data_IF_471618314425
#
_entry.id   IF_471618314425
#
_cell.length_a   1.000
_cell.length_b   1.000
_cell.length_c   1.000
_cell.angle_alpha   90.00
_cell.angle_beta   90.00
_cell.angle_gamma   90.00
#
_symmetry.space_group_name_H-M   'P 1'
#
loop_
_entity.id
_entity.type
_entity.pdbx_description
1 polymer ?
#
# COMPACT_ATOMS: atom_id res chain seq x y z
N UNK A 1 -3.97 5.28 43.04
CA UNK A 1 -5.29 5.60 41.97
C UNK A 1 -4.81 6.40 40.56
N UNK A 2 -4.74 6.10 39.69
CA UNK A 2 -4.81 6.47 37.98
C UNK A 2 -4.33 5.13 37.20
N UNK A 3 -5.30 4.32 37.19
CA UNK A 3 -4.68 3.33 35.87
C UNK A 3 -6.05 3.59 34.77
N UNK A 4 -4.74 4.49 33.59
CA UNK A 4 -4.80 5.33 32.47
C UNK A 4 -5.26 4.06 31.87
N UNK A 5 -6.17 3.39 31.49
CA UNK A 5 -6.59 2.65 30.29
C UNK A 5 -5.64 2.76 28.97
N UNK A 6 -4.40 2.59 28.41
CA UNK A 6 -4.52 2.68 27.65
C UNK A 6 -4.88 1.49 26.09
N UNK A 7 -5.52 2.50 24.62
CA UNK A 7 -5.92 1.36 24.05
C UNK A 7 -5.12 0.39 23.48
N UNK A 8 -4.97 -0.92 23.69
CA UNK A 8 -4.54 -2.43 23.23
C UNK A 8 -3.80 -2.07 21.99
N UNK A 9 -2.69 -2.12 22.11
CA UNK A 9 -1.57 -2.84 21.23
C UNK A 9 -1.52 -4.33 21.79
N UNK A 10 -2.21 -4.78 20.97
CA UNK A 10 -2.33 -6.33 20.48
C UNK A 10 -0.94 -6.68 19.48
N UNK A 11 -0.13 -7.67 20.31
CA UNK A 11 0.73 -7.69 19.77
C UNK A 11 0.42 -9.07 18.72
N UNK A 12 0.40 -9.11 17.02
CA UNK A 12 0.45 -9.53 16.05
C UNK A 12 -0.86 -9.24 15.65
N UNK A 13 -1.75 -8.45 15.65
CA UNK A 13 -2.46 -8.04 14.85
C UNK A 13 -2.02 -6.43 14.34
N UNK A 14 -1.73 -6.56 13.41
CA UNK A 14 -1.74 -5.14 12.68
C UNK A 14 -2.63 -4.03 13.08
N UNK A 15 -2.32 -2.64 13.10
CA UNK A 15 -2.67 -1.77 13.32
C UNK A 15 -4.26 -1.71 12.76
N UNK A 16 -5.34 -1.60 13.08
CA UNK A 16 -6.71 -1.54 12.97
C UNK A 16 -7.31 -0.36 13.10
N UNK A 17 -6.89 1.17 12.26
CA UNK A 17 -8.05 2.60 12.49
C UNK A 17 -9.25 2.49 13.24
N UNK A 18 -9.46 2.98 14.15
CA UNK A 18 -10.56 2.80 14.72
C UNK A 18 -12.11 2.74 14.13
N UNK A 19 -11.74 3.93 12.79
CA UNK A 19 -12.53 4.12 11.71
C UNK A 19 -13.29 2.99 10.98
N UNK A 20 -11.48 2.09 11.16
CA UNK A 20 -12.25 0.55 10.02
C UNK A 20 -12.81 -0.26 10.73
N UNK A 21 -13.52 -0.29 12.18
CA UNK A 21 -14.48 -1.30 12.33
C UNK A 21 -15.84 -0.42 12.25
N UNK A 22 -15.82 0.42 12.69
CA UNK A 22 -17.33 1.64 12.09
C UNK A 22 -17.28 1.41 10.13
N UNK A 23 -16.27 0.51 9.39
CA UNK A 23 -16.61 0.62 8.08
C UNK A 23 -16.89 -0.71 8.21
N UNK A 24 -16.57 -1.59 8.39
CA UNK A 24 -17.02 -3.20 8.55
C UNK A 24 -17.98 -3.33 9.17
N UNK A 25 -18.35 -2.72 10.23
CA UNK A 25 -20.19 -2.85 10.62
C UNK A 25 -20.91 -2.59 9.81
N UNK A 26 -20.70 -1.11 8.86
CA UNK A 26 -21.50 -0.43 8.15
C UNK A 26 -22.05 -1.54 6.81
N UNK A 27 -20.19 -2.26 6.34
CA UNK A 27 -20.86 -3.06 5.09
C UNK A 27 -20.94 -4.07 5.22
N UNK A 28 -21.16 -4.79 6.87
CA UNK A 28 -21.73 -5.87 7.30
C UNK A 28 -23.77 -5.34 7.36
N UNK A 29 -23.60 -4.52 7.75
CA UNK A 29 -25.41 -3.79 7.91
C UNK A 29 -25.73 -3.46 6.54
N UNK A 30 -24.98 -2.95 5.47
CA UNK A 30 -25.11 -3.00 4.04
C UNK A 30 -25.93 -4.19 3.46
N UNK A 31 -24.54 -5.63 4.28
CA UNK A 31 -24.87 -6.55 3.12
C UNK A 31 -26.32 -6.85 3.54
N UNK A 32 -26.39 -6.87 5.01
CA UNK A 32 -27.90 -7.10 5.92
C UNK A 32 -28.84 -5.95 5.28
N UNK A 33 -28.87 -5.63 4.08
CA UNK A 33 -29.64 -4.71 3.67
C UNK A 33 -30.38 -5.36 2.23
N UNK A 34 -31.68 -5.54 2.31
CA UNK A 34 -32.80 -6.55 0.77
C UNK A 34 -32.40 -5.28 0.37
N UNK A 35 -31.15 -4.64 -0.15
CA UNK A 35 -30.72 -4.22 -1.77
C UNK A 35 -31.04 -5.78 -3.10
N UNK A 36 -31.86 -5.61 -3.29
CA UNK A 36 -32.13 -7.20 -4.25
C UNK A 36 -31.12 -6.51 -5.26
N UNK A 37 -29.80 -7.28 -5.43
CA UNK A 37 -29.09 -7.20 -6.23
C UNK A 37 -29.39 -8.00 -7.90
N UNK A 38 -29.35 -7.29 -8.48
CA UNK A 38 -30.13 -7.73 -9.91
C UNK A 38 -28.07 -8.66 -10.43
N UNK A 39 -28.43 -9.78 -11.28
CA UNK A 39 -27.40 -10.27 -11.88
C UNK A 39 -27.01 -9.06 -13.49
N UNK A 40 -25.22 -9.13 -13.38
CA UNK A 40 -25.02 -8.40 -14.21
C UNK A 40 -25.24 -8.99 -15.42
N UNK A 41 -25.96 -8.85 -16.90
CA UNK A 41 -25.63 -8.65 -18.08
C UNK A 41 -24.26 -9.32 -18.43
N UNK A 42 -24.34 -10.18 -19.36
CA UNK A 42 -22.73 -10.83 -20.25
C UNK A 42 -21.92 -9.42 -20.64
N UNK A 43 -22.18 -8.41 -21.02
CA UNK A 43 -21.29 -7.46 -21.66
C UNK A 43 -21.18 -6.00 -20.68
N UNK A 44 -22.07 -6.14 -19.39
CA UNK A 44 -21.69 -5.39 -18.07
C UNK A 44 -21.08 -5.94 -17.32
N UNK A 45 -20.91 -7.35 -17.22
CA UNK A 45 -20.02 -8.43 -16.18
C UNK A 45 -18.50 -7.88 -17.20
N UNK A 46 -18.40 -8.27 -18.24
CA UNK A 46 -17.26 -8.26 -19.46
C UNK A 46 -16.75 -6.38 -19.37
N UNK A 47 -17.20 -5.39 -19.16
CA UNK A 47 -17.26 -4.60 -18.99
C UNK A 47 -16.78 -4.36 -17.39
N UNK A 48 -17.42 -4.58 -16.29
CA UNK A 48 -16.42 -4.15 -15.33
C UNK A 48 -15.16 -5.23 -14.46
N UNK A 49 -14.90 -6.51 -15.51
CA UNK A 49 -13.94 -7.27 -15.58
C UNK A 49 -12.69 -6.20 -16.07
N UNK A 50 -13.02 -5.94 -17.94
CA UNK A 50 -12.07 -5.35 -18.44
C UNK A 50 -11.78 -3.71 -17.18
N UNK A 51 -12.48 -3.15 -16.67
CA UNK A 51 -12.18 -2.14 -16.08
C UNK A 51 -11.10 -2.42 -14.56
N UNK A 52 -11.67 -3.85 -14.47
CA UNK A 52 -11.19 -3.89 -12.88
C UNK A 52 -9.33 -4.43 -13.63
N UNK A 53 -9.44 -5.34 -14.47
CA UNK A 53 -7.64 -5.96 -14.88
C UNK A 53 -7.13 -4.19 -15.76
N UNK A 54 -7.26 -3.92 -15.93
CA UNK A 54 -6.85 -2.45 -16.53
C UNK A 54 -6.36 -1.58 -14.97
N UNK A 55 -7.10 -1.33 -14.25
CA UNK A 55 -6.98 -0.97 -12.74
C UNK A 55 -5.57 -1.42 -12.19
N UNK A 56 -5.83 -2.98 -11.91
CA UNK A 56 -4.90 -3.53 -11.23
C UNK A 56 -3.75 -3.63 -11.92
N UNK A 57 -3.89 -3.78 -13.28
CA UNK A 57 -2.38 -3.40 -13.90
C UNK A 57 -1.84 -2.01 -14.40
N UNK A 58 -2.52 -1.13 -14.14
CA UNK A 58 -2.03 0.23 -13.20
C UNK A 58 -1.21 0.41 -11.59
N UNK A 59 -1.93 -0.42 -10.65
CA UNK A 59 -1.37 -0.66 -9.55
C UNK A 59 -0.39 -1.17 -9.21
N UNK A 60 -0.50 -2.33 -10.37
CA UNK A 60 1.01 -3.14 -10.06
C UNK A 60 2.02 -2.66 -10.88
N UNK A 61 2.01 -1.89 -11.84
CA UNK A 61 2.83 -0.84 -12.04
C UNK A 61 3.38 -0.03 -11.31
N UNK A 62 2.33 0.69 -11.10
CA UNK A 62 2.85 1.49 -9.61
C UNK A 62 3.72 1.16 -8.85
N UNK A 63 3.52 -0.13 -8.47
CA UNK A 63 4.07 -0.54 -7.35
C UNK A 63 5.59 -1.47 -7.40
N UNK A 64 5.27 -1.46 -9.20
CA UNK A 64 6.78 -2.01 -9.24
C UNK A 64 7.81 -0.62 -9.24
N UNK A 65 7.22 0.53 -9.87
CA UNK A 65 8.12 1.59 -9.68
C UNK A 65 8.47 2.13 -7.99
N UNK A 66 7.71 1.83 -7.47
CA UNK A 66 7.56 2.18 -5.90
C UNK A 66 8.89 0.81 -5.27
N UNK A 67 8.79 -0.77 -5.90
CA UNK A 67 9.61 -1.36 -5.11
C UNK A 67 10.63 -0.99 -5.55
N UNK A 68 11.23 -0.45 -7.21
CA UNK A 68 12.29 -0.27 -7.89
C UNK A 68 13.29 0.90 -7.15
N UNK A 69 12.82 1.65 -6.66
CA UNK A 69 12.88 2.91 -6.02
C UNK A 69 13.32 2.42 -4.13
N UNK A 70 12.68 1.80 -3.65
CA UNK A 70 13.00 1.23 -2.32
C UNK A 70 14.27 0.31 -2.59
N UNK A 71 14.58 -0.03 -3.52
CA UNK A 71 15.75 -0.82 -3.67
C UNK A 71 16.86 -0.05 -4.10
N UNK A 72 16.70 1.24 -5.16
CA UNK A 72 17.38 2.08 -5.22
C UNK A 72 18.39 2.77 -3.57
N UNK A 73 17.08 3.44 -2.97
CA UNK A 73 17.04 3.74 -1.82
C UNK A 73 17.91 3.02 -0.63
N UNK A 74 17.39 2.29 -0.76
CA UNK A 74 18.36 0.90 0.08
C UNK A 74 19.62 0.94 -0.35
N UNK A 75 20.16 0.78 -1.29
CA UNK A 75 21.35 0.61 -2.14
C UNK A 75 22.48 1.44 -1.71
N UNK A 76 21.95 3.05 -2.24
CA UNK A 76 22.79 3.96 -1.76
C UNK A 76 22.73 4.29 -0.45
N UNK A 77 21.63 3.85 0.41
CA UNK A 77 21.88 4.20 2.11
C UNK A 77 22.86 3.01 2.46
N UNK A 78 23.27 1.71 2.34
CA UNK A 78 23.94 1.26 2.60
C UNK A 78 25.27 1.16 2.20
N UNK A 79 25.37 2.11 0.87
CA UNK A 79 26.72 2.45 0.53
C UNK A 79 28.14 0.75 0.65
N UNK A 80 27.42 -0.11 0.18
CA UNK A 80 27.98 -1.46 -0.06
C UNK A 80 27.81 -2.00 -1.26
N UNK A 81 29.05 -2.41 -1.93
CA UNK A 81 29.39 -3.40 -3.36
C UNK A 81 28.13 -4.70 -3.22
N UNK A 82 27.44 -4.93 -2.12
CA UNK A 82 27.20 -6.13 -2.13
C UNK A 82 25.00 -5.57 -1.87
N UNK A 83 24.75 -4.66 -1.62
CA UNK A 83 23.84 -3.96 -1.11
C UNK A 83 22.66 -3.96 -2.10
N UNK A 84 22.72 -4.05 -3.16
CA UNK A 84 22.27 -4.87 -4.74
C UNK A 84 21.50 -6.17 -4.31
N UNK A 85 22.90 -7.08 -3.89
CA UNK A 85 22.35 -8.53 -3.73
C UNK A 85 21.16 -8.78 -1.99
N UNK A 86 21.43 -8.29 -1.17
CA UNK A 86 21.10 -7.59 0.25
C UNK A 86 19.50 -7.44 -0.13
N UNK A 87 19.26 -6.11 -0.78
CA UNK A 87 18.14 -5.70 -1.13
C UNK A 87 16.61 -6.57 -2.16
N UNK A 88 17.85 -7.44 -2.61
CA UNK A 88 17.13 -8.00 -3.68
C UNK A 88 16.18 -9.09 -3.39
N UNK A 89 16.35 -10.34 -1.94
CA UNK A 89 15.58 -10.48 -1.55
C UNK A 89 14.58 -10.53 -0.62
N UNK A 90 14.39 -8.81 -0.12
CA UNK A 90 13.35 -8.39 0.74
C UNK A 90 11.96 -7.96 0.40
N UNK A 91 10.98 -8.02 0.77
CA UNK A 91 9.63 -7.68 0.52
C UNK A 91 9.78 -6.07 0.41
N UNK A 92 8.79 -5.78 -0.28
CA UNK A 92 8.55 -4.23 -0.06
C UNK A 92 8.18 -3.63 1.44
N UNK A 93 8.02 -4.58 2.36
CA UNK A 93 7.48 -3.86 3.66
C UNK A 93 9.02 -4.38 4.51
N UNK A 94 9.48 -5.00 4.19
CA UNK A 94 11.30 -5.32 4.74
C UNK A 94 12.40 -4.24 3.95
N UNK A 95 11.49 -3.69 3.11
CA UNK A 95 12.95 -2.33 2.46
C UNK A 95 12.27 -1.45 2.82
N UNK A 96 11.06 -1.19 3.30
CA UNK A 96 10.47 0.11 3.47
C UNK A 96 10.75 0.27 5.11
N UNK A 97 10.81 -0.45 6.18
CA UNK A 97 11.40 -1.07 7.47
C UNK A 97 12.79 -0.54 7.48
N UNK A 98 13.62 -1.75 6.55
CA UNK A 98 15.15 -1.27 6.41
C UNK A 98 15.59 0.39 6.33
N UNK A 99 14.92 0.96 5.06
CA UNK A 99 15.24 2.01 4.84
C UNK A 99 14.52 3.25 5.80
N UNK A 100 14.17 3.02 6.84
CA UNK A 100 13.11 4.02 7.70
C UNK A 100 14.61 3.60 8.66
N UNK A 101 15.01 2.27 9.45
CA UNK A 101 16.08 2.39 10.23
C UNK A 101 17.42 2.95 9.70
N UNK A 102 17.89 3.04 8.07
CA UNK A 102 18.94 3.11 8.23
C UNK A 102 18.72 4.49 7.36
N UNK A 103 17.89 5.34 7.41
CA UNK A 103 17.90 7.00 7.39
C UNK A 103 17.80 6.79 8.86
N UNK A 104 17.26 6.24 9.91
CA UNK A 104 17.52 6.99 11.27
C UNK A 104 19.18 6.81 11.94
N UNK A 105 19.52 6.04 11.50
CA UNK A 105 21.20 5.96 11.98
C UNK A 105 22.04 6.34 11.29
N UNK A 106 21.77 6.80 9.76
CA UNK A 106 22.82 7.93 8.96
C UNK A 106 22.76 8.93 9.70
N UNK A 107 24.45 9.64 9.60
CA UNK A 107 24.11 10.70 10.43
C UNK A 107 24.80 11.66 10.08
N UNK A 108 25.22 12.06 8.17
CA UNK A 108 25.34 12.65 7.29
C UNK A 108 23.40 13.37 6.93
N UNK A 109 22.74 12.28 6.65
CA UNK A 109 21.42 12.99 6.36
C UNK A 109 21.13 14.09 7.44
N UNK A 110 20.27 15.53 7.11
CA UNK A 110 19.71 16.22 7.79
C UNK A 110 18.42 15.69 8.15
N UNK A 111 18.26 16.44 9.60
CA UNK A 111 17.02 16.44 9.86
C UNK A 111 15.69 16.73 9.04
N UNK A 112 15.49 17.81 8.30
CA UNK A 112 14.32 18.22 7.77
C UNK A 112 14.61 17.42 6.42
N UNK A 113 15.43 16.32 6.15
CA UNK A 113 15.60 15.73 4.97
C UNK A 113 15.20 13.98 5.75
N UNK A 114 15.49 14.01 7.16
CA UNK A 114 14.81 13.18 7.49
C UNK A 114 14.04 12.57 7.74
N UNK A 115 13.21 13.91 8.13
CA UNK A 115 11.54 13.92 8.52
C UNK A 115 10.79 13.66 7.45
N UNK A 116 11.16 14.23 5.91
CA UNK A 116 10.37 14.28 4.32
C UNK A 116 10.62 13.11 4.18
N UNK A 117 11.83 12.05 4.26
CA UNK A 117 11.99 10.35 3.87
C UNK A 117 11.21 9.53 4.91
N UNK A 118 10.83 9.98 6.19
CA UNK A 118 9.74 9.24 7.08
C UNK A 118 8.97 9.72 6.69
N UNK A 119 8.13 10.56 6.21
CA UNK A 119 6.95 10.70 5.93
C UNK A 119 6.75 9.60 4.97
N UNK A 120 7.41 10.46 3.42
CA UNK A 120 7.35 9.17 2.17
C UNK A 120 7.18 7.86 2.43
N UNK A 121 8.03 7.19 3.85
CA UNK A 121 8.45 5.62 3.92
C UNK A 121 6.78 5.36 4.61
N UNK A 122 6.76 6.01 5.63
CA UNK A 122 5.49 6.22 6.22
C UNK A 122 4.00 5.70 5.62
N UNK A 123 4.09 6.72 4.59
CA UNK A 123 3.11 6.86 3.81
C UNK A 123 2.46 5.59 2.79
N UNK A 124 3.95 4.89 2.63
CA UNK A 124 3.84 3.53 1.77
C UNK A 124 3.14 2.75 2.38
N UNK A 125 3.07 2.38 3.84
CA UNK A 125 2.53 1.11 4.33
C UNK A 125 1.41 0.94 4.53
N UNK A 126 0.43 1.96 4.27
CA UNK A 126 -1.04 1.38 4.36
C UNK A 126 -0.90 1.96 2.74
N UNK A 127 -0.84 2.61 1.90
CA UNK A 127 -1.14 2.07 0.66
C UNK A 127 -0.24 0.60 -0.07
N UNK A 128 0.62 -0.16 0.54
CA UNK A 128 0.84 -1.24 0.14
C UNK A 128 0.11 -2.48 1.11
N UNK A 129 -0.25 -2.26 1.63
CA UNK A 129 -1.62 -2.72 2.50
C UNK A 129 -3.07 -2.95 1.42
N UNK A 130 -3.31 -1.73 1.03
CA UNK A 130 -4.87 -1.58 0.18
C UNK A 130 -4.33 -2.35 -0.92
N UNK A 131 -3.05 -2.18 -1.13
CA UNK A 131 -2.41 -2.20 -2.83
C UNK A 131 -2.87 -4.31 -2.90
N UNK A 132 -1.93 -4.89 -1.94
CA UNK A 132 -2.04 -5.94 -1.36
C UNK A 132 -3.52 -6.37 -1.37
N UNK A 133 -4.47 -5.94 -0.71
CA UNK A 133 -5.78 -5.98 -0.85
C UNK A 133 -6.93 -6.05 -2.22
N UNK A 134 -6.15 -5.36 -3.03
CA UNK A 134 -6.60 -4.93 -4.69
C UNK A 134 -5.81 -6.26 -5.80
N UNK A 135 -4.67 -6.42 -5.54
CA UNK A 135 -4.18 -7.32 -6.22
C UNK A 135 -3.91 -8.69 -6.06
N UNK A 136 -4.37 -9.36 -4.41
CA UNK A 136 -4.67 -10.54 -4.20
C UNK A 136 -5.94 -10.90 -3.60
N UNK A 137 -7.07 -9.75 -4.05
CA UNK A 137 -8.43 -9.94 -3.55
C UNK A 137 -9.47 -10.78 -4.74
N UNK A 138 -10.07 -11.84 -4.66
CA UNK A 138 -11.14 -11.94 -5.35
C UNK A 138 -12.18 -10.83 -5.61
N UNK A 139 -12.78 -10.52 -6.80
CA UNK A 139 -13.26 -9.69 -7.13
C UNK A 139 -14.56 -9.90 -7.62
N UNK A 140 -15.59 -9.71 -6.99
CA UNK A 140 -17.12 -9.50 -7.80
C UNK A 140 -17.66 -8.72 -7.60
N UNK A 141 -17.91 -8.26 -9.04
CA UNK A 141 -18.86 -6.88 -9.12
C UNK A 141 -20.51 -7.60 -9.48
N UNK A 142 -21.21 -6.43 -8.84
CA UNK A 142 -22.55 -6.48 -8.25
C UNK A 142 -23.38 -5.09 -9.03
N UNK A 143 -24.49 -5.44 -9.59
CA UNK A 143 -25.09 -3.80 -9.30
C UNK A 143 -26.45 -4.05 -8.90
N UNK A 144 -26.76 -2.96 -8.59
CA UNK A 144 -28.21 -2.10 -7.69
C UNK A 144 -29.32 -2.65 -8.44
N UNK A 145 -30.20 -2.98 -7.76
CA UNK A 145 -31.83 -2.56 -8.57
C UNK A 145 -32.15 -1.37 -9.66
N UNK A 146 -31.32 -0.46 -8.93
CA UNK A 146 -31.24 1.04 -9.23
C UNK A 146 -30.80 1.65 -10.84
N UNK A 147 -30.49 0.11 -11.21
CA UNK A 147 -29.85 0.36 -12.46
C UNK A 147 -28.12 1.05 -12.87
N UNK A 148 -27.89 1.57 -11.70
CA UNK A 148 -26.61 2.07 -11.42
C UNK A 148 -25.42 0.74 -10.85
N UNK A 149 -24.22 0.57 -11.71
CA UNK A 149 -23.45 -0.27 -11.16
C UNK A 149 -22.56 -0.07 -10.09
N UNK A 150 -22.77 0.08 -8.84
CA UNK A 150 -22.22 0.60 -7.49
C UNK A 150 -21.00 -0.14 -7.83
N UNK A 151 -19.72 0.76 -7.28
CA UNK A 151 -18.68 0.54 -8.01
C UNK A 151 -17.53 0.49 -7.39
N UNK A 152 -18.25 -0.83 -6.19
CA UNK A 152 -17.45 -1.28 -4.79
C UNK A 152 -17.36 -2.84 -5.13
N UNK A 153 -16.30 -3.25 -5.81
CA UNK A 153 -15.73 -4.18 -5.89
C UNK A 153 -15.47 -4.76 -4.39
N UNK A 154 -15.48 -6.00 -4.32
CA UNK A 154 -15.80 -6.86 -2.86
C UNK A 154 -14.56 -7.88 -2.86
N UNK A 155 -13.10 -7.42 -2.60
CA UNK A 155 -12.00 -8.23 -2.40
C UNK A 155 -11.88 -9.47 -1.04
N UNK A 156 -12.02 -10.74 -1.65
CA UNK A 156 -11.93 -11.28 -0.48
C UNK A 156 -10.12 -12.13 -0.20
N UNK A 157 -9.65 -11.54 0.87
CA UNK A 157 -8.76 -11.86 1.34
C UNK A 157 -8.96 -12.89 2.52
N UNK A 158 -8.00 -13.98 2.14
CA UNK A 158 -7.66 -15.11 3.31
C UNK A 158 -6.36 -14.93 3.71
N UNK A 159 -6.30 -14.61 5.25
CA UNK A 159 -5.25 -14.82 5.82
C UNK A 159 -5.30 -16.25 6.26
N UNK A 160 -4.09 -16.91 6.25
CA UNK A 160 -3.70 -17.97 7.11
C UNK A 160 -4.04 -17.85 8.23
N UNK A 161 -5.37 -18.68 8.72
CA UNK A 161 -5.56 -19.19 10.41
C UNK A 161 -6.64 -18.19 10.93
N UNK A 162 -7.01 -16.86 9.87
CA UNK A 162 -8.08 -16.35 9.85
C UNK A 162 -9.25 -16.36 9.06
N UNK A 163 -10.41 -15.95 9.52
CA UNK A 163 -11.97 -16.06 8.49
C UNK A 163 -11.53 -15.34 7.29
N UNK A 164 -11.65 -15.34 6.44
CA UNK A 164 -12.26 -14.52 5.02
C UNK A 164 -12.77 -13.24 5.56
N UNK A 165 -11.84 -12.10 5.04
CA UNK A 165 -12.22 -11.01 4.92
C UNK A 165 -12.80 -10.23 4.26
N UNK A 166 -14.07 -9.72 4.10
CA UNK A 166 -14.57 -8.81 2.91
C UNK A 166 -13.78 -7.37 2.92
N UNK A 167 -13.24 -7.13 1.61
CA UNK A 167 -12.23 -5.47 1.79
C UNK A 167 -13.19 -5.04 0.67
N UNK A 168 -14.33 -3.98 0.82
CA UNK A 168 -14.84 -2.68 -0.22
C UNK A 168 -13.76 -1.94 -0.66
N UNK A 169 -13.08 -2.06 -1.84
CA UNK A 169 -12.63 -0.79 -2.44
C UNK A 169 -12.87 -0.42 -3.43
N UNK A 170 -13.53 0.92 -3.69
CA UNK A 170 -14.38 1.54 -4.96
C UNK A 170 -13.19 1.76 -6.34
N UNK A 171 -13.69 2.23 -7.38
CA UNK A 171 -12.97 1.94 -7.93
C UNK A 171 -12.09 3.24 -8.80
N UNK A 172 -12.57 4.16 -8.20
CA UNK A 172 -11.86 5.55 -7.75
C UNK A 172 -10.86 5.20 -6.31
N UNK A 173 -10.83 4.84 -5.58
CA UNK A 173 -9.93 4.21 -4.40
C UNK A 173 -9.14 3.76 -4.98
N UNK A 174 -9.12 2.68 -6.04
CA UNK A 174 -8.03 2.03 -7.29
C UNK A 174 -7.65 3.05 -7.66
N UNK A 175 -8.38 3.66 -8.56
CA UNK A 175 -7.31 5.00 -9.30
C UNK A 175 -6.10 5.95 -8.49
N UNK A 176 -6.59 6.18 -7.57
CA UNK A 176 -6.28 6.97 -6.23
C UNK A 176 -5.25 6.54 -5.92
N UNK A 177 -5.09 4.92 -5.29
CA UNK A 177 -3.93 4.24 -4.97
C UNK A 177 -2.94 4.44 -6.11
N UNK A 178 -3.59 3.90 -7.33
CA UNK A 178 -2.47 3.99 -8.29
C UNK A 178 -1.38 5.32 -8.57
N UNK A 179 -2.14 6.46 -8.69
CA UNK A 179 -1.49 7.47 -8.53
C UNK A 179 -0.48 8.03 -7.01
N UNK A 180 -0.76 7.70 -5.78
CA UNK A 180 -0.38 7.47 -4.58
C UNK A 180 0.89 6.83 -4.84
N UNK A 181 0.56 5.35 -5.08
CA UNK A 181 1.92 4.58 -5.19
C UNK A 181 2.76 5.67 -6.42
N UNK A 182 2.45 6.05 -7.45
CA UNK A 182 3.19 6.75 -8.56
C UNK A 182 4.07 8.16 -8.03
N UNK A 183 3.16 8.63 -7.45
CA UNK A 183 4.02 10.29 -6.29
C UNK A 183 4.74 9.56 -5.57
N UNK A 184 4.39 8.83 -4.35
CA UNK A 184 5.79 8.48 -3.74
C UNK A 184 6.74 7.28 -4.17
N UNK A 185 6.32 6.77 -5.16
CA UNK A 185 7.37 6.33 -6.16
C UNK A 185 8.31 7.17 -6.54
N UNK A 186 7.85 8.50 -7.75
CA UNK A 186 8.57 9.61 -7.44
C UNK A 186 9.46 10.27 -6.64
N UNK A 187 8.84 10.75 -5.43
CA UNK A 187 9.35 10.97 -4.20
C UNK A 187 10.70 10.26 -3.88
N UNK A 188 10.39 9.19 -3.85
CA UNK A 188 11.78 7.92 -3.19
C UNK A 188 12.32 8.28 -4.34
N UNK A 189 12.51 8.45 -5.35
CA UNK A 189 13.16 8.44 -7.13
C UNK A 189 14.03 10.28 -6.49
N UNK A 190 13.56 10.73 -6.43
CA UNK A 190 13.92 12.37 -6.11
C UNK A 190 15.03 12.18 -4.92
N UNK A 191 14.49 11.85 -3.97
CA UNK A 191 15.17 11.92 -2.76
C UNK A 191 16.60 11.08 -3.10
N UNK A 192 16.04 10.27 -3.81
CA UNK A 192 17.29 8.98 -3.78
C UNK A 192 18.84 9.71 -4.51
N UNK A 193 18.11 9.95 -5.90
CA UNK A 193 19.31 10.90 -6.74
C UNK A 193 19.42 12.63 -6.05
N UNK A 194 18.55 12.82 -6.29
CA UNK A 194 18.95 14.43 -6.13
C UNK A 194 19.40 14.78 -4.62
N UNK A 195 18.69 14.63 -3.58
CA UNK A 195 19.20 14.88 -2.23
C UNK A 195 20.20 13.73 -1.21
N UNK A 196 20.12 12.54 -1.62
CA UNK A 196 21.17 11.75 -0.82
C UNK A 196 22.92 11.89 -1.34
N UNK A 197 23.05 11.94 -2.65
CA UNK A 197 23.91 12.72 -3.10
C UNK A 197 25.15 13.07 -2.41
N UNK A 198 24.48 14.80 -2.61
CA UNK A 198 24.77 15.78 -2.31
C UNK A 198 25.13 16.43 -0.66
N UNK A 199 24.58 15.12 0.51
CA UNK A 199 24.61 15.18 1.22
C UNK A 199 25.81 13.49 2.07
N UNK A 200 25.81 12.87 0.86
CA UNK A 200 26.90 11.36 1.35
C UNK A 200 27.92 11.87 0.78
N UNK A 201 29.06 12.77 1.45
CA UNK A 201 29.83 13.40 1.32
C UNK A 201 31.11 12.54 0.83
N UNK A 202 31.15 11.50 0.80
CA UNK A 202 31.89 9.27 0.72
C UNK A 202 32.07 9.78 -0.46
N UNK A 203 33.37 9.53 -1.14
CA UNK A 203 33.45 8.88 -2.36
C UNK A 203 32.59 7.60 -2.18
N UNK A 204 31.43 7.51 -3.01
CA UNK A 204 30.42 6.43 -3.02
C UNK A 204 30.94 5.56 -4.44
N UNK A 205 31.13 4.58 -3.38
CA UNK A 205 31.56 3.19 -4.52
C UNK A 205 30.33 3.03 -5.41
N UNK A 206 30.53 3.92 -6.39
CA UNK A 206 29.64 3.66 -7.75
C UNK A 206 30.07 2.43 -7.91
N UNK A 207 29.51 1.05 -8.71
CA UNK A 207 29.34 0.03 -9.39
C UNK A 207 29.56 0.64 -10.96
#
# INVERSE_FOLDING_TARGET
MATGDDPGFVDGEGWVPADSVELANDVAARADSDAEHRPLSDEEFDAATTRHRVLVGHVAQASAIVELNLRRLMTALLDSKYAGLVSAGLSMSDLIETCLILTKVNQEIKEDQRTEIRETLSALKPAIVTRNHLVHGLWYPFAEKTGEIEEDPLALVSKRRAGDKVVVISYDAAEELAKTLTDLGMRLFRWTFDVLPAQARREQVYP
#
